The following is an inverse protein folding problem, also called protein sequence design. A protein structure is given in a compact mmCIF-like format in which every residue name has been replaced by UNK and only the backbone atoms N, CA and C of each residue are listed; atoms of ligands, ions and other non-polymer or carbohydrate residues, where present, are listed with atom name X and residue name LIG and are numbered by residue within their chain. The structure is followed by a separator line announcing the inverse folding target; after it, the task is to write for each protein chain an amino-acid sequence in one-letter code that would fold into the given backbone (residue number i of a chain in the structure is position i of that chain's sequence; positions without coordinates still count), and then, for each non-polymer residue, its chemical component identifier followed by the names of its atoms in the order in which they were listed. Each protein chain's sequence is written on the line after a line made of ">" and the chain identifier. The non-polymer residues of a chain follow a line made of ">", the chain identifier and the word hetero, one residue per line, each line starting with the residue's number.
data_IF_208831672213
#
_entry.id   IF_208831672213
#
_cell.length_a   1.000
_cell.length_b   1.000
_cell.length_c   1.000
_cell.angle_alpha   90.00
_cell.angle_beta   90.00
_cell.angle_gamma   90.00
#
_symmetry.space_group_name_H-M   'P 1'
#
loop_
_entity.id
_entity.type
_entity.pdbx_description
1 polymer ?
#
# COMPACT_ATOMS: atom_id res chain seq x y z
N UNK A 1 5.39 0.21 6.36
CA UNK A 1 4.59 1.40 6.40
C UNK A 1 3.15 1.26 6.68
N UNK A 2 2.22 1.65 7.75
CA UNK A 2 1.06 1.56 8.26
C UNK A 2 1.01 2.69 8.07
N UNK A 3 0.38 3.25 7.36
CA UNK A 3 -0.16 4.50 6.28
C UNK A 3 -1.88 5.19 7.29
N UNK A 4 -2.57 4.14 7.22
CA UNK A 4 -3.81 4.40 8.10
C UNK A 4 -3.95 3.29 8.52
N UNK A 5 -4.54 3.50 10.07
CA UNK A 5 -5.10 2.25 11.17
C UNK A 5 -6.14 3.58 11.89
N UNK A 6 -7.36 2.43 11.65
CA UNK A 6 -8.19 3.16 12.76
C UNK A 6 -8.73 2.32 13.98
N UNK A 7 -7.86 1.26 14.40
CA UNK A 7 -7.62 0.02 15.65
C UNK A 7 -9.10 -0.83 15.01
N UNK A 8 -9.77 -0.74 13.86
CA UNK A 8 -10.49 -1.85 13.22
C UNK A 8 -10.40 -2.03 11.25
N UNK A 9 -9.83 -1.55 10.67
CA UNK A 9 -9.44 -1.51 9.48
C UNK A 9 -7.65 -0.85 9.28
N UNK A 10 -7.12 -1.38 8.44
CA UNK A 10 -5.74 -0.50 8.48
C UNK A 10 -5.51 -0.91 6.42
N UNK A 11 -4.07 0.20 6.57
CA UNK A 11 -3.07 -0.46 5.20
C UNK A 11 -2.34 0.04 5.22
N UNK A 12 -1.31 -1.14 4.83
CA UNK A 12 0.02 -1.16 4.58
C UNK A 12 0.94 -1.65 3.85
N UNK A 13 2.21 -0.76 3.68
CA UNK A 13 2.70 -0.90 2.27
C UNK A 13 4.05 -1.68 2.39
N UNK A 14 4.89 -2.67 1.79
CA UNK A 14 5.40 -2.96 2.07
C UNK A 14 6.53 -2.51 0.74
N UNK A 15 7.78 -1.88 1.28
CA UNK A 15 9.02 -1.53 0.14
C UNK A 15 10.00 -2.72 -0.46
N UNK A 16 10.70 -2.33 -1.41
CA UNK A 16 11.78 -2.76 -1.76
C UNK A 16 12.80 -1.85 -2.64
N UNK A 17 14.03 -1.37 -1.79
CA UNK A 17 14.52 -0.67 -3.11
C UNK A 17 13.87 0.27 -3.54
N UNK A 18 13.24 1.35 -2.76
CA UNK A 18 12.50 2.43 -2.62
C UNK A 18 11.62 1.86 -3.42
N UNK A 19 10.87 1.16 -3.88
CA UNK A 19 9.48 0.71 -4.66
C UNK A 19 8.42 -0.07 -4.20
N UNK A 20 7.38 -0.18 -4.36
CA UNK A 20 6.12 -1.02 -3.33
C UNK A 20 6.12 -2.19 -4.37
N UNK A 21 6.29 -3.36 -2.93
CA UNK A 21 6.04 -5.03 -3.56
C UNK A 21 5.06 -5.19 -3.09
N UNK A 22 4.90 -4.72 -2.07
CA UNK A 22 3.66 -5.32 -1.19
C UNK A 22 2.18 -4.38 -0.76
N UNK A 23 1.09 -5.02 -0.65
CA UNK A 23 0.10 -4.23 -0.42
C UNK A 23 -0.87 -5.26 0.98
N UNK A 24 -0.92 -5.05 2.11
CA UNK A 24 -1.90 -5.62 2.91
C UNK A 24 -2.88 -4.85 3.97
N UNK A 25 -4.06 -5.33 3.71
CA UNK A 25 -5.06 -3.74 4.82
C UNK A 25 -6.13 -4.50 5.14
N UNK A 26 -7.03 -4.64 6.40
CA UNK A 26 -8.07 -5.12 6.12
C UNK A 26 -9.00 -4.56 6.35
N UNK A 27 -10.46 -4.45 5.99
CA UNK A 27 -11.41 -3.51 5.96
C UNK A 27 -11.27 -2.23 4.85
N UNK A 28 -9.94 -2.30 4.05
CA UNK A 28 -9.75 -1.62 2.87
C UNK A 28 -9.77 -2.26 1.40
N UNK A 29 -10.41 -3.26 1.09
CA UNK A 29 -10.24 -3.90 0.07
C UNK A 29 -10.38 -3.62 -1.92
N UNK A 30 -10.64 -1.94 -1.58
CA UNK A 30 -10.96 -0.76 -2.41
C UNK A 30 -9.31 -0.26 -2.71
N UNK A 31 -9.07 0.21 -1.40
CA UNK A 31 -7.52 0.74 -1.60
C UNK A 31 -6.75 -0.17 -1.97
N UNK A 32 -6.87 -1.66 -1.48
CA UNK A 32 -5.72 -2.98 -1.52
C UNK A 32 -5.83 -2.89 -3.55
N UNK A 33 -6.86 -2.91 -3.71
CA UNK A 33 -7.21 -3.28 -5.29
C UNK A 33 -6.47 -2.26 -6.16
N UNK A 34 -6.66 -0.84 -6.16
CA UNK A 34 -5.83 0.07 -6.49
C UNK A 34 -4.25 0.18 -6.44
N UNK A 35 -3.84 -0.13 -5.08
CA UNK A 35 -2.40 -0.27 -5.40
C UNK A 35 -1.79 -1.64 -5.63
N UNK A 36 -3.02 -2.81 -6.48
CA UNK A 36 -2.20 -4.19 -6.53
C UNK A 36 -1.85 -3.66 -8.70
N UNK A 37 -2.14 -2.36 -8.34
CA UNK A 37 -1.69 -1.54 -10.51
C UNK A 37 -0.26 -1.31 -10.02
N UNK A 38 -0.09 -0.41 -9.12
CA UNK A 38 0.94 0.26 -8.85
C UNK A 38 2.19 -0.41 -8.56
N UNK A 39 1.76 -1.78 -7.77
CA UNK A 39 3.06 -2.25 -7.65
C UNK A 39 3.18 -3.13 -8.67
N UNK A 40 2.79 -3.58 -9.99
CA UNK A 40 2.59 -3.77 -10.90
C UNK A 40 3.25 -3.27 -12.37
N UNK A 41 3.56 -1.64 -11.74
CA UNK A 41 4.01 -0.83 -12.30
C UNK A 41 5.16 -0.52 -11.89
N UNK A 42 5.47 -0.75 -10.56
CA UNK A 42 6.52 -1.03 -9.92
C UNK A 42 7.33 0.34 -9.62
N UNK A 43 5.84 1.05 -8.95
CA UNK A 43 5.75 2.47 -8.56
C UNK A 43 6.91 2.85 -7.81
N UNK A 44 7.24 4.06 -7.88
CA UNK A 44 8.49 4.64 -6.11
C UNK A 44 6.99 4.62 -5.18
N UNK A 45 7.35 3.35 -3.68
CA UNK A 45 6.75 4.00 -2.94
C UNK A 45 6.78 5.35 -2.08
N UNK A 46 7.14 6.62 -2.62
CA UNK A 46 7.32 7.86 -2.67
C UNK A 46 5.81 8.61 -3.03
N UNK A 47 5.01 7.50 -4.48
CA UNK A 47 3.68 7.84 -4.46
C UNK A 47 2.79 7.70 -4.06
N UNK A 48 3.16 6.81 -2.81
CA UNK A 48 1.37 5.89 -1.89
C UNK A 48 1.97 7.15 -0.47
N UNK A 49 2.89 7.45 -0.31
CA UNK A 49 3.16 8.10 1.27
C UNK A 49 2.80 9.37 1.50
N UNK A 50 2.69 9.99 0.47
CA UNK A 50 2.03 11.47 0.20
C UNK A 50 0.56 11.42 0.23
#
# INVERSE_FOLDING_TARGET
>A
HIVEDDGRKFLAYYERDGVVVGVVGGGFPGKVMKVRSKIAAGAPISDLLG
#
